data_IF_845505215238
#
_entry.id   IF_845505215238
#
_cell.length_a   1.000
_cell.length_b   1.000
_cell.length_c   1.000
_cell.angle_alpha   90.00
_cell.angle_beta   90.00
_cell.angle_gamma   90.00
#
_symmetry.space_group_name_H-M   'P 1'
#
loop_
_entity.id
_entity.type
_entity.pdbx_description
1 polymer ?
#
# COMPACT_ATOMS: atom_id res chain seq x y z
N UNK A 1 23.05 9.23 -52.26
CA UNK A 1 23.83 8.76 -50.49
C UNK A 1 23.13 9.31 -49.81
N UNK A 2 23.02 10.92 -49.37
CA UNK A 2 22.88 11.81 -48.39
C UNK A 2 21.22 11.49 -48.17
N UNK A 3 20.55 10.95 -48.85
CA UNK A 3 19.29 10.88 -48.59
C UNK A 3 18.67 9.40 -48.10
N UNK A 4 19.57 8.51 -48.49
CA UNK A 4 19.26 7.08 -47.43
C UNK A 4 19.83 7.15 -46.59
N UNK A 5 21.22 8.06 -45.94
CA UNK A 5 21.79 8.11 -44.48
C UNK A 5 20.58 8.77 -43.54
N UNK A 6 19.65 9.96 -44.22
CA UNK A 6 19.02 10.65 -43.82
C UNK A 6 17.80 9.83 -43.25
N UNK A 7 17.15 9.00 -43.76
CA UNK A 7 16.20 8.17 -43.61
C UNK A 7 16.26 6.99 -42.55
N UNK A 8 17.59 6.58 -42.74
CA UNK A 8 17.91 5.59 -41.77
C UNK A 8 18.27 5.99 -40.45
N UNK A 9 18.92 7.58 -40.34
CA UNK A 9 18.50 8.34 -39.14
C UNK A 9 17.39 8.64 -38.31
N UNK A 10 16.35 8.74 -39.47
CA UNK A 10 15.24 9.26 -38.73
C UNK A 10 14.53 7.78 -38.25
N UNK A 11 14.62 6.41 -38.84
CA UNK A 11 13.80 5.80 -38.35
C UNK A 11 14.57 4.69 -37.09
N UNK A 12 15.92 4.82 -36.69
CA UNK A 12 16.67 4.83 -35.37
C UNK A 12 16.19 5.69 -34.47
N UNK A 13 15.88 6.81 -35.11
CA UNK A 13 14.98 7.57 -33.45
C UNK A 13 13.98 7.45 -33.35
N UNK A 14 12.94 7.24 -34.65
CA UNK A 14 11.56 6.64 -34.35
C UNK A 14 11.61 5.61 -33.42
N UNK A 15 12.33 4.69 -33.64
CA UNK A 15 12.45 2.96 -33.20
C UNK A 15 12.67 3.09 -31.37
N UNK A 16 13.95 4.15 -31.01
CA UNK A 16 14.01 4.38 -29.99
C UNK A 16 13.05 5.15 -29.25
N UNK A 17 12.68 5.77 -29.96
CA UNK A 17 11.33 6.74 -28.83
C UNK A 17 10.29 5.90 -28.64
N UNK A 18 10.10 5.35 -28.88
CA UNK A 18 8.62 4.48 -28.82
C UNK A 18 9.03 2.99 -27.68
N UNK A 19 9.82 2.83 -27.66
CA UNK A 19 10.68 1.31 -26.82
C UNK A 19 10.33 1.35 -25.53
N UNK A 20 10.26 2.05 -24.93
CA UNK A 20 10.47 2.92 -23.59
C UNK A 20 9.37 2.65 -22.23
N UNK A 21 8.10 2.29 -22.96
CA UNK A 21 7.15 2.30 -22.00
C UNK A 21 6.63 1.55 -21.43
N UNK A 22 7.29 -0.16 -21.74
CA UNK A 22 6.92 -1.31 -21.77
C UNK A 22 7.19 -2.20 -20.34
N UNK A 23 7.95 -1.79 -19.55
CA UNK A 23 8.72 -2.30 -18.62
C UNK A 23 8.43 -2.26 -17.17
N UNK A 24 7.14 -1.52 -16.96
CA UNK A 24 6.94 -1.50 -15.80
C UNK A 24 5.51 -2.15 -15.14
N UNK A 25 5.57 -3.26 -15.25
CA UNK A 25 4.31 -4.11 -14.88
C UNK A 25 4.99 -4.26 -12.89
N UNK A 26 4.78 -3.01 -12.46
CA UNK A 26 4.91 -3.49 -10.32
C UNK A 26 3.78 -4.05 -10.82
N UNK A 27 4.78 -5.45 -9.73
CA UNK A 27 3.65 -6.44 -8.86
C UNK A 27 2.96 -5.29 -7.57
N UNK A 28 2.16 -4.17 -7.57
CA UNK A 28 1.90 -3.76 -6.43
C UNK A 28 1.26 -4.06 -5.55
N UNK A 29 1.68 -4.51 -4.57
CA UNK A 29 1.12 -5.13 -3.17
C UNK A 29 0.03 -4.31 -2.71
N UNK A 30 -1.18 -4.85 -2.84
CA UNK A 30 -2.06 -3.78 -1.62
C UNK A 30 -1.75 -3.48 -0.18
N UNK A 31 -1.61 -2.56 0.38
CA UNK A 31 -1.50 -2.14 1.93
C UNK A 31 -2.46 -2.31 2.40
N UNK A 32 -2.57 -2.74 3.58
CA UNK A 32 -3.78 -3.27 4.70
C UNK A 32 -3.35 -3.09 5.74
N UNK A 33 -4.51 -2.69 7.05
CA UNK A 33 -3.99 -2.07 7.96
C UNK A 33 -5.31 -2.74 8.80
N UNK A 34 -5.00 -4.15 10.28
CA UNK A 34 -5.66 -4.41 10.66
C UNK A 34 -5.47 -3.53 12.31
N UNK A 35 -7.09 -3.00 12.10
CA UNK A 35 -7.65 -1.76 13.40
C UNK A 35 -7.75 -3.21 14.86
N UNK A 36 -7.52 -2.48 16.04
CA UNK A 36 -7.77 -3.59 17.41
C UNK A 36 -9.21 -4.20 17.23
N UNK A 37 -9.57 -4.96 17.59
CA UNK A 37 -10.67 -5.84 17.59
C UNK A 37 -11.02 -5.67 19.17
N UNK A 38 -12.25 -5.28 19.15
CA UNK A 38 -13.73 -4.84 20.18
C UNK A 38 -14.00 -6.27 20.48
N UNK A 39 -13.59 -6.38 21.85
CA UNK A 39 -13.78 -7.58 22.83
C UNK A 39 -15.18 -8.07 23.36
N UNK A 40 -15.63 -8.91 22.95
CA UNK A 40 -17.00 -9.69 23.29
C UNK A 40 -16.61 -10.85 24.65
N UNK A 41 -16.98 -9.93 25.56
CA UNK A 41 -16.43 -10.91 26.28
C UNK A 41 -15.51 -11.60 26.56
N UNK A 42 -14.56 -10.27 26.63
CA UNK A 42 -13.26 -10.94 26.82
C UNK A 42 -12.39 -9.91 27.11
N UNK A 43 -11.48 -9.82 27.56
CA UNK A 43 -10.83 -8.68 28.12
C UNK A 43 -9.88 -7.76 27.03
N UNK A 44 -9.90 -6.68 26.99
CA UNK A 44 -8.84 -5.75 26.03
C UNK A 44 -7.75 -6.73 25.52
N UNK A 45 -7.11 -6.84 26.50
CA UNK A 45 -5.46 -7.67 26.31
C UNK A 45 -5.95 -9.40 25.51
N UNK A 46 -6.86 -9.55 25.65
CA UNK A 46 -7.16 -10.73 24.69
C UNK A 46 -7.77 -10.50 23.45
N UNK A 47 -8.32 -9.19 23.14
CA UNK A 47 -8.87 -8.85 21.82
C UNK A 47 -7.53 -8.51 21.33
N UNK A 48 -6.56 -7.84 21.91
CA UNK A 48 -5.63 -7.10 21.26
C UNK A 48 -4.39 -8.33 20.98
N UNK A 49 -4.47 -9.52 21.66
CA UNK A 49 -3.54 -10.77 21.44
C UNK A 49 -4.07 -10.77 19.82
N UNK A 50 -5.28 -11.07 19.67
CA UNK A 50 -6.58 -11.43 18.35
C UNK A 50 -5.67 -10.80 17.16
N UNK A 51 -5.68 -9.74 17.48
CA UNK A 51 -5.84 -8.69 16.31
C UNK A 51 -4.17 -8.92 15.66
N UNK A 52 -3.16 -8.81 17.21
CA UNK A 52 -1.75 -9.03 16.38
C UNK A 52 -1.75 -10.46 15.66
N UNK A 53 -2.24 -11.86 16.24
CA UNK A 53 -2.10 -12.53 15.27
C UNK A 53 -2.66 -12.75 14.19
N UNK A 54 -3.91 -11.68 13.68
CA UNK A 54 -4.58 -12.02 12.51
C UNK A 54 -3.53 -10.86 11.93
N UNK A 55 -2.68 -10.04 12.32
CA UNK A 55 -1.85 -9.01 11.42
C UNK A 55 -0.65 -10.00 11.39
N UNK A 56 0.07 -11.18 11.79
CA UNK A 56 1.15 -11.31 11.49
C UNK A 56 0.31 -12.57 10.80
N UNK A 57 -0.61 -13.00 10.87
CA UNK A 57 -1.18 -14.20 9.64
C UNK A 57 -1.42 -13.03 8.22
N UNK A 58 -1.28 -11.99 7.99
CA UNK A 58 -1.36 -11.14 7.17
C UNK A 58 -0.28 -11.08 6.53
N UNK A 59 1.03 -10.76 7.06
CA UNK A 59 2.35 -10.53 6.90
C UNK A 59 2.68 -11.69 6.34
N UNK A 60 2.81 -12.97 6.94
CA UNK A 60 3.09 -14.70 6.60
C UNK A 60 2.63 -14.89 5.28
N UNK A 61 1.28 -14.65 4.64
CA UNK A 61 0.66 -14.57 3.65
C UNK A 61 1.88 -14.31 2.27
N UNK A 62 2.64 -12.93 2.60
CA UNK A 62 3.20 -12.03 1.51
C UNK A 62 2.50 -11.69 0.43
N UNK A 63 1.42 -11.36 0.55
CA UNK A 63 0.58 -10.98 -0.62
C UNK A 63 0.40 -9.43 -0.42
N UNK A 64 0.78 -8.99 1.05
CA UNK A 64 -0.17 -7.55 0.91
C UNK A 64 1.16 -6.87 1.85
N UNK A 65 1.30 -5.72 1.48
CA UNK A 65 2.02 -4.61 2.62
C UNK A 65 1.31 -3.96 3.47
N UNK A 66 1.62 -4.87 4.38
CA UNK A 66 0.69 -4.79 6.09
C UNK A 66 1.55 -3.90 6.82
N UNK A 67 0.43 -2.91 7.71
CA UNK A 67 1.07 -1.90 8.18
C UNK A 67 1.10 -1.96 9.94
N UNK A 68 2.23 -1.74 10.83
CA UNK A 68 2.64 -2.13 11.64
C UNK A 68 1.57 -1.39 12.52
N UNK A 69 1.15 -1.71 13.82
CA UNK A 69 0.46 -0.96 14.94
C UNK A 69 1.14 0.55 15.38
N UNK A 70 2.71 0.47 15.76
CA UNK A 70 3.40 1.86 15.95
C UNK A 70 3.49 2.53 14.51
N UNK A 71 3.47 2.10 13.37
CA UNK A 71 3.47 3.07 11.61
C UNK A 71 1.85 3.41 11.80
N UNK A 72 1.08 2.65 12.20
CA UNK A 72 -0.49 3.62 11.93
C UNK A 72 -0.29 4.75 13.31
N UNK A 73 0.12 4.49 14.86
CA UNK A 73 0.28 5.66 15.54
C UNK A 73 1.05 6.80 15.11
N UNK A 74 2.32 6.38 14.06
CA UNK A 74 3.13 7.16 13.77
C UNK A 74 2.40 8.42 12.82
N UNK A 75 1.69 7.31 11.75
CA UNK A 75 0.80 8.08 10.72
C UNK A 75 -0.49 9.02 11.29
N UNK A 76 -0.74 8.60 12.30
CA UNK A 76 -1.90 9.08 12.93
C UNK A 76 -1.78 10.85 13.50
N UNK A 77 -0.56 10.51 14.06
CA UNK A 77 0.09 11.51 15.10
C UNK A 77 0.83 12.71 14.51
N UNK A 78 0.78 12.64 13.41
CA UNK A 78 1.73 13.08 12.02
C UNK A 78 0.67 14.12 11.51
N UNK A 79 -0.42 13.50 11.04
CA UNK A 79 -2.16 13.79 9.77
C UNK A 79 -2.24 14.85 11.65
N UNK A 80 -2.40 14.98 13.08
CA UNK A 80 -3.05 15.39 13.86
C UNK A 80 -4.43 14.21 14.02
N UNK A 81 -4.86 13.32 13.42
CA UNK A 81 -6.64 12.28 13.60
C UNK A 81 -6.30 11.81 15.00
N UNK A 82 -7.45 12.78 15.98
CA UNK A 82 -7.50 12.37 16.82
C UNK A 82 -8.48 10.77 17.00
N UNK A 83 -7.31 10.28 17.72
CA UNK A 83 -7.80 8.50 18.13
C UNK A 83 -8.55 8.14 18.63
N UNK A 84 -9.16 9.20 19.26
CA UNK A 84 -10.60 8.91 19.89
C UNK A 84 -12.04 8.33 19.23
N UNK A 85 -12.19 7.45 18.54
CA UNK A 85 -13.08 7.21 18.26
C UNK A 85 -13.38 6.24 16.92
N UNK A 86 -12.09 5.97 16.20
CA UNK A 86 -11.70 5.43 15.20
C UNK A 86 -12.38 3.82 14.90
N UNK A 87 -13.42 3.52 15.75
CA UNK A 87 -13.92 2.57 15.71
C UNK A 87 -14.69 1.56 14.63
N UNK A 88 -15.63 2.58 14.04
CA UNK A 88 -16.45 2.39 12.83
C UNK A 88 -16.05 2.23 11.81
N UNK A 89 -16.53 1.99 10.99
CA UNK A 89 -16.58 1.64 9.28
C UNK A 89 -16.23 2.52 8.93
N UNK A 90 -16.52 4.04 8.80
CA UNK A 90 -16.96 5.36 8.06
C UNK A 90 -15.34 5.92 8.56
N UNK A 91 -14.28 5.57 9.43
CA UNK A 91 -13.15 5.94 9.78
C UNK A 91 -11.98 5.01 9.15
N UNK A 92 -12.56 3.74 9.09
CA UNK A 92 -12.00 2.73 8.39
C UNK A 92 -11.37 3.15 7.03
N UNK A 93 -12.61 4.06 6.72
CA UNK A 93 -12.41 4.33 5.10
C UNK A 93 -11.77 5.59 4.64
N UNK A 94 -11.88 6.24 5.95
CA UNK A 94 -11.12 8.05 5.62
C UNK A 94 -9.71 7.25 5.83
N UNK A 95 -8.80 6.77 7.26
CA UNK A 95 -7.54 6.07 7.58
C UNK A 95 -7.19 5.56 6.45
N UNK A 96 -7.95 4.74 5.64
CA UNK A 96 -7.29 3.94 3.91
C UNK A 96 -6.67 4.95 3.03
N UNK A 97 -7.26 6.34 3.25
CA UNK A 97 -7.39 7.37 2.04
C UNK A 97 -5.85 7.55 1.66
N UNK A 98 -5.11 7.80 3.10
CA UNK A 98 -3.97 8.55 3.50
C UNK A 98 -3.23 8.02 2.48
#
# INVERSE_FOLDING_TARGET
MKKLISLLITLFFSISFFGADFIFAQNKKETIAVAEFAGKNVSAMDASVVSDFVRNALVETGKYKVVSRGNMEQILAEQKFQATGCTDQECAVQIGKI
#
